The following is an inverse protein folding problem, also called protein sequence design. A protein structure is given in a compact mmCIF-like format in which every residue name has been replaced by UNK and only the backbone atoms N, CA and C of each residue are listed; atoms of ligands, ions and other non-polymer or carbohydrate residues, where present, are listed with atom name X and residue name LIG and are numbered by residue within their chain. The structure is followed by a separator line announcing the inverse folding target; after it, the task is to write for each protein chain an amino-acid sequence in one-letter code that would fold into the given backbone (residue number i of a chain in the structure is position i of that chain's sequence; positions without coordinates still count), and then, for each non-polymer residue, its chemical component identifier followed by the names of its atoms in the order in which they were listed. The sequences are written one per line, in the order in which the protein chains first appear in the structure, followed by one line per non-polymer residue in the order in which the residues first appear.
data_IF_682777099751
#
_entry.id   IF_682777099751
#
_cell.length_a   1.000
_cell.length_b   1.000
_cell.length_c   1.000
_cell.angle_alpha   90.00
_cell.angle_beta   90.00
_cell.angle_gamma   90.00
#
_symmetry.space_group_name_H-M   'P 1'
#
loop_
_entity.id
_entity.type
_entity.pdbx_description
1 polymer ?
#
# COMPACT_ATOMS: atom_id res chain seq x y z
N UNK A 1 13.56 16.93 0.73
CA UNK A 1 12.62 16.34 1.00
C UNK A 1 11.54 15.59 0.14
N UNK A 2 10.76 14.98 -0.07
CA UNK A 2 9.42 15.11 -1.06
C UNK A 2 8.77 15.52 -1.32
N UNK A 3 8.06 16.39 -1.97
CA UNK A 3 7.10 17.25 -1.74
C UNK A 3 6.27 16.46 -2.20
N UNK A 4 4.60 16.91 -1.20
CA UNK A 4 3.21 15.65 -1.27
C UNK A 4 2.91 16.18 -3.08
N UNK A 5 2.67 15.72 -4.04
CA UNK A 5 1.51 15.79 -4.97
C UNK A 5 0.10 16.27 -4.18
N UNK A 6 -0.56 15.60 -3.22
CA UNK A 6 -1.88 15.64 -2.39
C UNK A 6 -0.86 16.18 -0.88
N UNK A 7 -1.07 17.28 -0.90
CA UNK A 7 -0.77 18.34 0.43
C UNK A 7 -1.88 17.87 1.41
N UNK A 8 -3.24 18.16 1.51
CA UNK A 8 -4.36 17.35 2.27
C UNK A 8 -5.60 17.14 1.51
N UNK A 9 -6.51 16.06 2.66
CA UNK A 9 -7.70 15.57 1.74
C UNK A 9 -8.88 15.79 2.84
N UNK A 10 -9.59 16.80 2.64
CA UNK A 10 -10.94 17.25 3.37
C UNK A 10 -12.27 16.14 3.07
N UNK A 11 -13.10 15.99 3.67
CA UNK A 11 -14.13 16.11 3.91
C UNK A 11 -15.24 16.31 4.82
N UNK A 12 -16.30 16.56 4.11
CA UNK A 12 -17.76 16.62 5.04
C UNK A 12 -17.95 15.74 5.77
N UNK A 13 -18.29 15.93 7.22
CA UNK A 13 -18.53 15.31 8.18
C UNK A 13 -19.26 15.72 9.55
N UNK A 14 -20.69 15.47 10.06
CA UNK A 14 -21.68 16.46 10.61
C UNK A 14 -21.18 17.72 10.59
N UNK A 15 -21.67 18.46 9.66
CA UNK A 15 -21.65 19.89 9.12
C UNK A 15 -20.40 20.23 8.99
N UNK A 16 -19.07 19.46 9.67
CA UNK A 16 -17.79 20.52 9.56
C UNK A 16 -17.25 19.72 8.37
N UNK A 17 -15.90 20.13 7.74
CA UNK A 17 -14.90 19.96 6.67
C UNK A 17 -13.89 19.53 7.53
N UNK A 18 -13.55 18.19 7.91
CA UNK A 18 -12.62 17.65 8.42
C UNK A 18 -11.68 17.80 7.55
N UNK A 19 -10.23 18.28 7.60
CA UNK A 19 -8.83 18.21 6.80
C UNK A 19 -8.02 17.32 7.47
N UNK A 20 -7.45 16.44 6.43
CA UNK A 20 -6.62 15.28 7.00
C UNK A 20 -5.02 15.57 6.10
N UNK A 21 -4.35 15.79 6.61
CA UNK A 21 -2.60 16.44 6.41
C UNK A 21 -1.98 15.30 6.17
N UNK A 22 -1.34 15.64 4.79
CA UNK A 22 -0.59 14.81 4.27
C UNK A 22 1.18 14.67 5.32
N UNK A 23 1.27 13.29 5.59
CA UNK A 23 2.05 13.40 6.17
C UNK A 23 3.96 12.86 5.31
N UNK A 24 5.19 13.09 6.04
CA UNK A 24 6.12 12.64 5.63
C UNK A 24 6.24 11.71 4.47
N UNK A 25 5.37 10.23 4.83
CA UNK A 25 5.46 9.17 4.22
C UNK A 25 4.19 8.97 3.17
N UNK A 26 3.77 10.04 3.26
CA UNK A 26 2.62 10.52 2.06
C UNK A 26 1.21 9.38 2.59
N UNK A 27 0.85 9.65 3.73
CA UNK A 27 0.15 8.89 4.25
C UNK A 27 -0.71 9.98 4.85
N UNK A 28 -1.89 9.51 5.35
CA UNK A 28 -2.83 10.45 6.23
C UNK A 28 -3.65 9.71 7.14
N UNK A 29 -3.52 10.47 8.88
CA UNK A 29 -3.80 10.15 9.74
C UNK A 29 -5.48 9.92 10.27
N UNK A 30 -5.98 8.50 10.14
CA UNK A 30 -7.69 8.91 10.40
C UNK A 30 -7.83 8.08 11.22
N UNK A 31 -9.12 8.77 11.95
CA UNK A 31 -9.74 7.62 13.03
C UNK A 31 -10.79 6.33 12.03
N UNK A 32 -10.27 5.46 12.59
CA UNK A 32 -10.97 4.28 12.12
C UNK A 32 -11.36 3.24 13.49
N UNK A 33 -13.01 3.39 13.68
CA UNK A 33 -13.61 2.66 14.67
C UNK A 33 -13.85 1.41 13.92
N UNK A 34 -13.18 -0.17 15.06
CA UNK A 34 -13.09 -1.13 14.45
C UNK A 34 -14.25 -1.59 15.98
N UNK A 35 -14.99 -2.41 14.96
CA UNK A 35 -15.87 -3.46 16.50
C UNK A 35 -15.03 -4.12 16.18
N UNK A 36 -15.04 -4.60 17.93
CA UNK A 36 -14.48 -6.03 17.99
C UNK A 36 -15.40 -6.42 19.23
N UNK A 37 -15.27 -7.96 18.97
CA UNK A 37 -16.03 -8.33 20.39
C UNK A 37 -16.90 -7.95 21.14
N UNK A 38 -17.98 -6.87 21.08
CA UNK A 38 -18.83 -6.00 21.10
C UNK A 38 -18.22 -4.81 21.55
N UNK A 39 -17.07 -4.75 21.57
CA UNK A 39 -16.55 -2.88 22.13
C UNK A 39 -15.90 -2.11 21.03
N UNK A 40 -16.39 -1.13 20.55
CA UNK A 40 -15.80 -0.27 19.47
C UNK A 40 -14.71 0.37 20.10
N UNK A 41 -13.74 -0.04 19.47
CA UNK A 41 -12.32 1.12 19.59
C UNK A 41 -12.27 1.55 18.43
N UNK A 42 -11.41 3.10 18.70
CA UNK A 42 -11.38 3.78 17.61
C UNK A 42 -9.73 4.26 17.64
N UNK A 43 -9.26 4.09 16.94
CA UNK A 43 -7.57 3.85 16.52
C UNK A 43 -7.31 4.75 15.86
N UNK A 44 -6.27 5.52 15.55
CA UNK A 44 -5.72 6.17 14.37
C UNK A 44 -4.75 5.44 13.42
N UNK A 45 -5.25 5.13 12.41
CA UNK A 45 -4.57 4.18 11.15
C UNK A 45 -3.95 5.38 10.55
N UNK A 46 -2.41 5.22 9.37
CA UNK A 46 -1.92 5.81 8.43
C UNK A 46 -2.41 5.13 7.08
N UNK A 47 -3.42 5.86 6.68
CA UNK A 47 -3.95 5.17 5.40
C UNK A 47 -3.38 5.91 4.20
N UNK A 48 -3.57 5.43 2.83
CA UNK A 48 -2.72 6.12 1.49
C UNK A 48 -4.06 6.63 0.86
N UNK A 49 -3.49 7.41 0.01
CA UNK A 49 -4.29 8.73 -0.90
C UNK A 49 -6.05 8.01 -1.37
N UNK A 50 -5.74 6.70 -1.26
CA UNK A 50 -6.27 5.45 -2.37
C UNK A 50 -7.57 5.16 -0.85
N UNK A 51 -6.74 4.68 -0.26
CA UNK A 51 -7.30 4.26 1.60
C UNK A 51 -8.33 5.19 1.82
N UNK A 52 -8.19 6.04 2.02
CA UNK A 52 -8.96 7.06 2.39
C UNK A 52 -10.15 7.29 1.30
N UNK A 53 -9.83 7.93 0.28
CA UNK A 53 -10.93 8.03 -0.75
C UNK A 53 -12.37 6.90 -0.46
N UNK A 54 -11.39 5.53 -0.85
CA UNK A 54 -12.72 4.36 -0.64
C UNK A 54 -12.86 4.37 0.95
N UNK A 55 -12.43 4.98 2.26
CA UNK A 55 -13.07 4.53 3.18
C UNK A 55 -14.59 4.78 3.10
N UNK A 56 -15.10 3.77 4.21
CA UNK A 56 -16.43 3.67 4.02
C UNK A 56 -17.73 5.14 4.44
N UNK A 57 -16.73 5.48 5.26
CA UNK A 57 -17.32 7.23 5.60
C UNK A 57 -17.29 8.09 4.90
N UNK A 58 -15.49 8.36 4.65
CA UNK A 58 -15.28 9.16 3.75
C UNK A 58 -15.78 9.25 2.26
N UNK A 59 -15.84 8.46 1.54
CA UNK A 59 -16.41 8.24 0.10
C UNK A 59 -17.47 8.80 0.23
N UNK A 60 -18.69 8.67 0.89
CA UNK A 60 -19.93 9.35 0.62
C UNK A 60 -19.90 11.16 1.21
N UNK A 61 -18.71 11.74 1.92
CA UNK A 61 -18.76 12.55 2.78
C UNK A 61 -17.96 13.89 1.65
N UNK A 62 -18.50 13.97 0.64
CA UNK A 62 -18.06 14.98 -0.30
C UNK A 62 -15.88 14.98 -0.25
N UNK A 63 -15.46 14.34 -0.25
CA UNK A 63 -14.33 14.41 -0.43
C UNK A 63 -13.48 15.01 -1.46
N UNK A 64 -12.78 16.09 -0.73
CA UNK A 64 -11.83 16.76 -1.51
C UNK A 64 -10.50 16.80 -1.44
N UNK A 65 -9.40 16.49 -2.65
CA UNK A 65 -8.12 16.89 -2.34
C UNK A 65 -7.69 18.23 -2.72
N UNK A 66 -6.76 18.65 -1.94
CA UNK A 66 -5.64 19.72 -2.01
C UNK A 66 -4.59 19.35 -2.45
N UNK A 67 -4.38 19.87 -3.89
CA UNK A 67 -2.83 19.30 -4.59
C UNK A 67 -1.78 20.45 -4.32
N UNK A 68 -0.52 20.33 -4.62
CA UNK A 68 0.77 21.08 -4.29
C UNK A 68 1.00 22.52 -4.87
N UNK A 69 -0.19 22.22 -5.54
CA UNK A 69 -0.07 23.92 -6.37
C UNK A 69 -1.07 24.73 -5.44
N UNK A 70 -1.65 24.45 -4.74
CA UNK A 70 -3.58 24.80 -4.05
C UNK A 70 -4.36 24.51 -4.60
N UNK A 71 -4.55 24.08 -5.96
CA UNK A 71 -5.63 23.34 -6.66
C UNK A 71 -6.64 22.67 -5.95
N UNK A 72 -7.70 22.69 -6.06
CA UNK A 72 -8.51 21.64 -5.66
C UNK A 72 -8.62 20.92 -6.45
N UNK A 73 -9.17 19.57 -5.88
CA UNK A 73 -10.02 18.56 -7.14
C UNK A 73 -10.81 18.02 -5.82
N UNK A 74 -12.24 18.30 -6.49
CA UNK A 74 -13.19 17.25 -5.86
C UNK A 74 -13.04 15.60 -6.53
N UNK A 75 -13.05 14.69 -5.39
CA UNK A 75 -13.14 13.29 -5.97
C UNK A 75 -13.91 12.67 -6.51
N UNK A 76 -15.45 13.14 -5.90
CA UNK A 76 -16.90 12.50 -6.50
C UNK A 76 -17.51 13.59 -7.25
N UNK A 77 -17.75 13.74 -8.49
CA UNK A 77 -18.35 14.78 -9.50
C UNK A 77 -19.79 14.79 -9.18
N UNK A 78 -20.84 15.52 -8.92
CA UNK A 78 -21.82 15.21 -8.60
C UNK A 78 -22.76 14.82 -7.39
N UNK A 79 -21.80 14.36 -6.55
CA UNK A 79 -21.91 13.63 -5.44
C UNK A 79 -21.98 12.06 -5.36
N UNK A 80 -22.22 11.22 -6.44
CA UNK A 80 -22.38 10.31 -6.93
C UNK A 80 -20.65 9.49 -6.55
N UNK A 81 -20.65 8.97 -5.32
CA UNK A 81 -19.22 8.28 -4.86
C UNK A 81 -18.95 6.67 -5.56
N UNK A 82 -20.00 6.38 -6.70
CA UNK A 82 -20.16 4.92 -7.43
C UNK A 82 -18.74 5.95 -8.77
N UNK A 83 -18.45 6.90 -8.87
CA UNK A 83 -17.74 6.92 -10.11
C UNK A 83 -16.77 8.34 -9.61
N UNK A 84 -15.78 7.54 -9.63
CA UNK A 84 -13.99 8.08 -9.78
C UNK A 84 -13.70 8.73 -10.96
N UNK A 85 -13.40 9.78 -11.13
CA UNK A 85 -12.93 10.53 -12.82
C UNK A 85 -11.73 10.08 -12.63
N UNK A 86 -11.27 9.53 -14.04
CA UNK A 86 -10.18 9.25 -14.33
C UNK A 86 -9.07 10.65 -13.87
N UNK A 87 -9.46 11.80 -13.51
CA UNK A 87 -8.19 13.03 -13.18
C UNK A 87 -7.80 12.71 -11.48
N UNK A 88 -9.21 12.35 -10.49
CA UNK A 88 -8.76 11.94 -9.46
C UNK A 88 -8.17 10.53 -9.14
N UNK A 89 -8.36 10.00 -10.26
CA UNK A 89 -7.77 8.28 -10.21
C UNK A 89 -6.79 8.84 -10.57
N UNK A 90 -6.00 9.05 -11.47
CA UNK A 90 -4.56 9.68 -11.76
C UNK A 90 -3.32 10.56 -10.95
N UNK A 91 -4.58 11.35 -10.13
CA UNK A 91 -3.91 12.45 -9.09
C UNK A 91 -3.43 11.26 -7.72
N UNK A 92 -4.20 10.69 -7.36
CA UNK A 92 -3.98 9.61 -6.39
C UNK A 92 -3.26 8.31 -6.63
N UNK A 93 -3.31 7.74 -7.82
CA UNK A 93 -2.27 6.90 -8.10
C UNK A 93 -0.88 7.47 -8.10
N UNK A 94 -0.69 8.66 -8.59
CA UNK A 94 0.77 9.05 -8.22
C UNK A 94 1.01 9.45 -7.28
N UNK A 95 0.32 9.91 -6.72
CA UNK A 95 0.86 10.37 -4.99
C UNK A 95 1.01 9.06 -4.68
N UNK A 96 0.39 7.77 -4.38
CA UNK A 96 0.95 6.17 -3.99
C UNK A 96 1.96 6.29 -4.49
N UNK A 97 2.25 6.46 -5.49
CA UNK A 97 3.40 5.49 -6.01
C UNK A 97 4.35 6.30 -5.74
N UNK A 98 4.51 7.49 -5.60
CA UNK A 98 5.63 8.13 -5.42
C UNK A 98 6.07 7.81 -3.61
N UNK A 99 5.24 7.12 -2.61
CA UNK A 99 5.51 7.09 -1.41
C UNK A 99 5.52 5.66 -1.09
N UNK A 100 5.47 4.75 -2.56
CA UNK A 100 5.51 3.26 -2.38
C UNK A 100 6.59 2.64 -2.26
N UNK A 101 7.70 3.58 -1.61
CA UNK A 101 9.20 3.29 -1.47
C UNK A 101 9.25 1.90 -1.66
N UNK A 102 10.26 1.87 -3.11
CA UNK A 102 10.60 0.42 -3.22
C UNK A 102 11.06 -0.13 -1.93
N UNK A 103 10.89 -1.33 -1.37
CA UNK A 103 11.02 -2.40 -0.65
C UNK A 103 12.35 -2.17 -1.20
N UNK A 104 13.66 -1.92 -0.40
CA UNK A 104 14.91 -2.15 -0.79
C UNK A 104 15.28 -3.82 -0.85
N UNK A 105 14.62 -4.52 -1.51
CA UNK A 105 15.03 -5.72 -1.11
C UNK A 105 16.70 -5.81 -0.20
N UNK A 106 16.38 -6.13 0.81
CA UNK A 106 17.16 -6.28 1.38
C UNK A 106 17.93 -7.59 1.07
N UNK A 107 18.91 -7.55 0.35
CA UNK A 107 19.99 -8.85 -0.38
C UNK A 107 20.57 -9.34 0.83
N UNK A 108 20.12 -10.60 1.42
CA UNK A 108 20.99 -10.91 3.13
C UNK A 108 22.15 -11.10 2.97
N UNK A 109 22.36 -9.91 3.49
CA UNK A 109 24.25 -9.95 3.71
C UNK A 109 24.67 -11.43 4.24
N UNK A 110 25.45 -11.66 2.68
CA UNK A 110 25.45 -13.32 3.46
C UNK A 110 26.65 -14.16 4.94
N UNK A 111 25.76 -14.51 5.28
CA UNK A 111 26.40 -15.19 6.18
C UNK A 111 28.02 -15.65 6.24
N UNK A 112 28.62 -14.90 6.71
CA UNK A 112 30.32 -14.86 6.93
C UNK A 112 30.26 -15.77 7.70
N UNK A 113 30.00 -17.25 7.28
CA UNK A 113 30.77 -18.74 7.96
C UNK A 113 32.09 -18.51 7.76
N UNK A 114 32.72 -17.99 8.78
CA UNK A 114 34.09 -18.72 9.25
C UNK A 114 34.17 -20.15 9.06
N UNK A 115 35.02 -20.65 7.87
CA UNK A 115 35.03 -22.19 7.73
C UNK A 115 36.11 -22.67 8.98
N UNK A 116 35.01 -23.27 9.86
CA UNK A 116 35.84 -23.71 10.92
C UNK A 116 36.96 -24.73 9.96
N UNK A 117 37.85 -25.21 10.60
CA UNK A 117 39.16 -26.33 9.91
C UNK A 117 38.59 -27.64 10.30
N UNK A 118 38.07 -28.26 9.10
CA UNK A 118 37.96 -30.33 9.51
C UNK A 118 36.43 -30.38 9.53
N UNK A 119 35.38 -30.36 8.50
CA UNK A 119 34.06 -30.98 8.31
C UNK A 119 33.98 -31.69 7.26
N UNK A 120 33.96 -32.81 7.07
CA UNK A 120 33.74 -33.97 6.32
C UNK A 120 32.48 -34.10 5.46
N UNK A 121 32.46 -34.46 4.64
CA UNK A 121 31.63 -34.14 3.12
C UNK A 121 29.69 -34.70 3.33
N UNK A 122 29.68 -35.35 4.80
CA UNK A 122 28.76 -36.00 5.41
C UNK A 122 28.00 -34.64 6.42
N UNK A 123 29.31 -33.75 6.81
CA UNK A 123 28.29 -32.78 7.80
C UNK A 123 27.76 -31.37 6.89
N UNK A 124 28.12 -31.89 5.81
CA UNK A 124 27.41 -30.76 4.62
C UNK A 124 25.97 -31.12 4.23
N UNK A 125 25.86 -32.70 4.30
CA UNK A 125 25.02 -33.21 3.40
C UNK A 125 23.38 -33.00 4.72
N UNK A 126 23.79 -33.18 5.85
CA UNK A 126 22.88 -33.15 7.10
C UNK A 126 21.94 -31.36 7.25
N UNK A 127 23.23 -30.49 6.90
CA UNK A 127 23.29 -29.52 6.99
C UNK A 127 22.15 -28.64 5.86
N UNK A 128 21.90 -29.02 4.63
CA UNK A 128 21.79 -29.10 3.84
C UNK A 128 19.78 -29.63 3.67
N UNK A 129 20.08 -30.96 4.69
CA UNK A 129 18.54 -31.36 5.38
C UNK A 129 17.74 -30.35 6.41
N UNK A 130 18.63 -29.82 6.99
CA UNK A 130 17.91 -29.20 8.05
C UNK A 130 17.50 -28.09 8.07
N UNK A 131 18.22 -27.00 6.95
CA UNK A 131 17.26 -25.95 6.32
C UNK A 131 16.49 -25.76 5.57
N UNK A 132 15.70 -26.99 4.93
CA UNK A 132 14.29 -26.34 4.66
C UNK A 132 14.78 -25.49 3.22
N UNK A 133 15.64 -25.72 2.76
CA UNK A 133 16.25 -25.09 1.25
C UNK A 133 15.50 -25.41 -0.33
N UNK A 134 14.01 -26.08 0.01
CA UNK A 134 13.52 -26.37 -1.43
C UNK A 134 12.89 -24.69 -1.66
N UNK A 135 13.58 -24.19 -2.69
CA UNK A 135 13.30 -25.13 -4.14
C UNK A 135 13.17 -23.84 -4.76
N UNK A 136 13.57 -22.80 -5.31
CA UNK A 136 13.35 -22.02 -6.62
C UNK A 136 13.53 -22.20 -7.72
N UNK A 137 12.89 -23.07 -7.96
CA UNK A 137 13.56 -23.38 -9.75
C UNK A 137 12.40 -22.86 -10.53
N UNK A 138 12.92 -21.33 -11.12
CA UNK A 138 12.49 -20.57 -12.20
C UNK A 138 12.02 -20.99 -12.82
N UNK A 139 10.70 -20.41 -13.68
CA UNK A 139 10.41 -20.03 -14.43
C UNK A 139 10.22 -21.37 -15.54
N UNK A 140 8.52 -20.79 -16.46
CA UNK A 140 7.93 -21.29 -16.97
C UNK A 140 6.61 -21.95 -16.51
N UNK A 141 6.00 -21.62 -17.59
CA UNK A 141 4.06 -22.39 -16.85
C UNK A 141 3.52 -21.03 -16.15
N UNK A 142 2.42 -20.05 -16.99
CA UNK A 142 1.45 -20.31 -17.88
C UNK A 142 0.93 -19.26 -18.60
N UNK A 143 0.93 -19.06 -19.86
CA UNK A 143 0.47 -17.84 -20.74
C UNK A 143 -0.41 -19.66 -21.50
N UNK A 144 -1.89 -19.93 -21.01
CA UNK A 144 -2.57 -20.76 -21.76
C UNK A 144 -3.76 -19.81 -21.92
N UNK A 145 -3.96 -19.54 -23.10
CA UNK A 145 -5.33 -19.24 -24.17
C UNK A 145 -5.11 -19.02 -25.64
N UNK A 146 -5.08 -20.67 -26.13
CA UNK A 146 -6.22 -20.81 -27.58
C UNK A 146 -5.86 -22.28 -27.48
N UNK A 147 -7.54 -22.43 -27.55
CA UNK A 147 -8.06 -23.88 -27.73
C UNK A 147 -8.54 -23.13 -28.89
N UNK A 148 -8.37 -24.25 -29.98
CA UNK A 148 -9.27 -24.82 -31.24
C UNK A 148 -9.10 -26.36 -31.28
N UNK A 149 -10.10 -27.05 -31.44
CA UNK A 149 -9.97 -28.86 -31.68
C UNK A 149 -10.71 -29.02 -32.88
N UNK A 150 -10.39 -29.46 -33.64
CA UNK A 150 -10.82 -30.35 -34.56
C UNK A 150 -12.25 -29.48 -35.78
#
# INVERSE_FOLDING_TARGET
MIKPIIKAISFFFKEERIILYCRADGKFRVPVTRKKDAELSTRYENLTARQVINHQIIKHCDPTLYLERNDKLRVFEGGDSGYLPATADGVITKHDALYKQKKKKVIPKTLNIKARKGTTLNDAYNDYMQTGLFGDWNHYDRDYDDYDDS
#
